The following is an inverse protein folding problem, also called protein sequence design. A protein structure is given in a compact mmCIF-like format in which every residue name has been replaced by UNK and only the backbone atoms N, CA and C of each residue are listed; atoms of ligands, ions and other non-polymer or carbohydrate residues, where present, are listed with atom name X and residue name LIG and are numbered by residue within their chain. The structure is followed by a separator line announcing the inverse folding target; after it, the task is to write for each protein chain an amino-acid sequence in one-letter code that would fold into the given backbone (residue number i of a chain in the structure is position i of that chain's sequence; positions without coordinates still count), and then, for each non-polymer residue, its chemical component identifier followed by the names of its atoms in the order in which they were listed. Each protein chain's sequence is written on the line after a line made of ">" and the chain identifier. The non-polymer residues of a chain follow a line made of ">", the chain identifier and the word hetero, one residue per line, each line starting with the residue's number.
data_IF_803794885047
#
_entry.id   IF_803794885047
#
_cell.length_a   1.000
_cell.length_b   1.000
_cell.length_c   1.000
_cell.angle_alpha   90.00
_cell.angle_beta   90.00
_cell.angle_gamma   90.00
#
_symmetry.space_group_name_H-M   'P 1'
#
loop_
_entity.id
_entity.type
_entity.pdbx_description
1 polymer ?
#
# COMPACT_ATOMS: atom_id res chain seq x y z
N UNK A 1 -0.63 19.58 -3.57
CA UNK A 1 -0.87 18.51 -3.49
C UNK A 1 1.00 17.58 -3.70
N UNK A 2 1.89 17.32 -4.51
CA UNK A 2 2.62 17.22 -4.59
C UNK A 2 3.84 17.37 -4.31
N UNK A 3 4.00 18.94 -3.84
CA UNK A 3 4.39 19.42 -2.20
C UNK A 3 4.34 18.83 -0.96
N UNK A 4 2.79 18.95 -0.77
CA UNK A 4 2.85 17.89 0.41
C UNK A 4 2.78 16.86 0.35
N UNK A 5 3.27 15.85 -0.60
CA UNK A 5 3.51 14.45 -0.22
C UNK A 5 5.19 14.56 -0.59
N UNK A 6 6.09 15.30 -0.65
CA UNK A 6 7.19 15.62 -1.12
C UNK A 6 7.67 16.32 0.55
N UNK A 7 6.98 16.91 1.36
CA UNK A 7 6.99 17.53 2.30
C UNK A 7 6.81 16.41 3.20
N UNK A 8 5.55 15.60 3.47
CA UNK A 8 5.59 14.55 4.33
C UNK A 8 6.58 13.50 4.23
N UNK A 9 7.55 13.27 3.42
CA UNK A 9 8.07 12.32 3.18
C UNK A 9 9.54 12.44 3.86
N UNK A 10 9.63 14.25 4.89
CA UNK A 10 10.84 14.67 5.43
C UNK A 10 10.60 14.22 6.73
N UNK A 11 9.66 13.47 7.46
CA UNK A 11 9.21 13.13 8.49
C UNK A 11 9.41 14.24 9.88
N UNK A 12 9.01 15.31 8.99
CA UNK A 12 8.59 16.90 9.60
C UNK A 12 7.41 16.35 11.06
N UNK A 13 7.65 16.64 11.68
CA UNK A 13 6.55 16.70 12.68
C UNK A 13 5.52 17.35 12.90
N UNK A 14 5.35 18.83 12.15
CA UNK A 14 4.58 19.94 12.46
C UNK A 14 3.91 19.42 10.74
N UNK A 15 4.55 19.11 9.84
CA UNK A 15 3.78 18.57 8.56
C UNK A 15 3.06 17.42 8.35
N UNK A 16 3.32 16.87 9.15
CA UNK A 16 2.70 15.46 9.97
C UNK A 16 1.39 16.16 10.58
N UNK A 17 1.47 16.45 11.45
CA UNK A 17 0.51 17.28 12.65
C UNK A 17 -0.57 17.88 11.54
N UNK A 18 -0.18 18.66 10.59
CA UNK A 18 -1.27 19.48 9.85
C UNK A 18 -1.41 18.40 9.22
N UNK A 19 -1.12 17.59 8.03
CA UNK A 19 -1.80 16.35 7.14
C UNK A 19 -2.45 15.68 7.75
N UNK A 20 -2.27 15.47 9.35
CA UNK A 20 -3.53 14.70 10.10
C UNK A 20 -4.96 15.22 9.90
N UNK A 21 -4.93 16.34 9.94
CA UNK A 21 -6.33 16.64 9.90
C UNK A 21 -6.66 16.89 8.63
N UNK A 22 -6.41 16.22 7.43
CA UNK A 22 -6.99 15.75 6.33
C UNK A 22 -7.46 14.16 6.17
N UNK A 23 -6.73 13.65 6.98
CA UNK A 23 -6.80 11.64 6.66
C UNK A 23 -7.46 11.41 7.86
N UNK A 24 -8.51 9.98 7.67
CA UNK A 24 -9.12 9.15 8.86
C UNK A 24 -7.99 8.36 9.25
N UNK A 25 -6.67 8.14 8.52
CA UNK A 25 -5.10 7.12 8.87
C UNK A 25 -4.01 8.14 9.20
N UNK A 26 -3.33 8.57 10.53
CA UNK A 26 -2.90 9.28 10.15
C UNK A 26 -1.34 9.22 8.86
N UNK A 27 -1.17 7.37 8.88
CA UNK A 27 0.10 7.68 7.97
C UNK A 27 0.27 5.87 7.59
N UNK A 28 0.82 6.13 6.68
CA UNK A 28 0.88 4.85 5.51
C UNK A 28 1.98 4.10 6.20
N UNK A 29 2.31 3.13 6.07
CA UNK A 29 3.81 2.53 5.98
C UNK A 29 3.96 1.12 5.41
N UNK A 30 4.61 0.62 5.06
CA UNK A 30 4.90 -0.52 5.12
C UNK A 30 6.77 -0.87 5.26
N UNK A 31 6.59 -2.01 6.28
CA UNK A 31 7.79 -2.00 7.48
C UNK A 31 7.72 -0.60 7.98
N UNK A 32 9.12 -0.08 8.05
CA UNK A 32 9.31 1.54 8.96
C UNK A 32 9.58 2.46 7.61
N UNK A 33 8.98 2.07 6.46
CA UNK A 33 8.89 3.24 5.58
C UNK A 33 7.68 3.26 5.15
N UNK A 34 7.76 5.38 5.39
CA UNK A 34 6.69 5.60 4.94
C UNK A 34 5.95 6.32 3.49
N UNK A 35 5.05 5.68 3.62
CA UNK A 35 4.31 6.20 2.07
C UNK A 35 3.61 7.41 1.82
N UNK A 36 3.68 8.20 1.37
CA UNK A 36 3.28 9.69 1.27
C UNK A 36 2.25 9.60 0.51
N UNK A 37 1.03 10.46 1.04
CA UNK A 37 -0.18 10.73 0.47
C UNK A 37 -0.91 12.47 0.46
N UNK A 38 0.09 13.28 1.38
CA UNK A 38 0.09 14.58 0.98
C UNK A 38 -1.72 14.56 2.12
N UNK A 39 -2.41 15.46 1.12
CA UNK A 39 -4.44 15.58 1.77
C UNK A 39 -4.65 15.23 1.06
N UNK A 40 -4.62 13.82 0.57
CA UNK A 40 -5.66 12.18 0.17
C UNK A 40 -5.43 11.39 1.41
N UNK A 41 -6.22 10.31 1.29
CA UNK A 41 -6.32 10.13 2.74
C UNK A 41 -5.74 8.30 2.41
N UNK A 42 -5.23 8.01 0.53
CA UNK A 42 -4.24 7.19 0.58
C UNK A 42 -3.24 6.79 -0.44
N UNK A 43 -1.84 6.73 -0.28
CA UNK A 43 -0.66 6.90 -1.23
C UNK A 43 -1.44 6.30 -2.99
N UNK A 44 -2.13 5.13 -2.72
CA UNK A 44 -2.35 4.93 -4.11
C UNK A 44 -3.24 6.23 -4.89
N UNK A 45 -3.91 6.50 -3.94
CA UNK A 45 -4.88 7.64 -4.52
C UNK A 45 -4.66 8.35 -4.68
N UNK A 46 -3.37 9.44 -3.99
CA UNK A 46 -2.36 10.26 -4.33
C UNK A 46 -1.52 9.92 -5.43
N UNK A 47 -1.00 8.95 -5.76
CA UNK A 47 -0.49 8.76 -7.12
C UNK A 47 -1.29 8.79 -8.15
N UNK A 48 -2.56 7.96 -8.18
CA UNK A 48 -3.29 8.06 -9.44
C UNK A 48 -3.81 9.77 -9.78
N UNK A 49 -3.55 10.16 -8.23
CA UNK A 49 -4.02 11.87 -8.55
C UNK A 49 -3.23 12.61 -9.71
N UNK A 50 -1.89 12.72 -9.31
CA UNK A 50 -0.98 13.01 -9.74
C UNK A 50 -0.90 12.39 -11.22
N UNK A 51 -1.18 11.04 -11.17
CA UNK A 51 -1.03 10.76 -12.72
C UNK A 51 -1.78 11.15 -13.82
N UNK A 52 -3.48 11.41 -13.03
CA UNK A 52 -4.43 12.51 -14.19
C UNK A 52 -4.09 13.32 -14.51
N UNK A 53 -2.80 13.87 -13.56
CA UNK A 53 -1.99 15.65 -13.32
C UNK A 53 -1.26 15.59 -14.53
N UNK A 54 -0.39 15.22 -14.40
CA UNK A 54 0.92 15.09 -14.92
C UNK A 54 0.66 15.31 -16.38
N UNK A 55 0.20 14.58 -17.46
CA UNK A 55 -0.42 14.62 -18.60
C UNK A 55 -0.37 16.14 -19.51
N UNK A 56 -1.62 16.80 -17.65
CA UNK A 56 -1.88 18.22 -18.66
C UNK A 56 -0.79 18.73 -18.09
N UNK A 57 -0.02 18.83 -16.78
CA UNK A 57 1.47 19.82 -16.95
C UNK A 57 2.12 19.71 -17.72
N UNK A 58 2.40 18.79 -18.38
CA UNK A 58 3.34 18.59 -19.79
C UNK A 58 3.17 19.27 -21.04
N UNK A 59 1.56 19.29 -20.85
CA UNK A 59 0.90 20.47 -22.60
C UNK A 59 1.55 21.43 -21.78
N UNK A 60 1.25 22.03 -20.66
CA UNK A 60 1.37 23.44 -20.09
C UNK A 60 2.58 23.63 -20.40
N UNK A 61 3.37 23.26 -19.88
CA UNK A 61 5.17 23.35 -20.23
C UNK A 61 5.48 23.18 -21.18
N UNK A 62 5.04 22.15 -22.71
CA UNK A 62 5.71 22.50 -24.08
C UNK A 62 5.08 23.61 -24.92
N UNK A 63 3.91 23.65 -24.02
CA UNK A 63 2.96 24.87 -24.79
C UNK A 63 2.86 26.13 -24.50
N UNK A 64 3.76 26.50 -23.42
CA UNK A 64 4.11 27.47 -22.82
C UNK A 64 5.49 29.05 -23.48
N UNK A 65 4.96 29.99 -23.31
CA UNK A 65 6.39 31.17 -24.12
C UNK A 65 7.00 31.91 -23.11
N UNK A 66 6.68 31.66 -22.22
CA UNK A 66 7.27 32.58 -20.73
C UNK A 66 8.23 31.41 -20.30
N UNK A 67 9.15 32.23 -19.80
CA UNK A 67 10.28 31.92 -19.22
C UNK A 67 10.27 31.52 -17.18
N UNK A 68 9.76 32.19 -17.30
CA UNK A 68 9.14 31.90 -15.34
C UNK A 68 8.06 31.46 -15.69
N UNK A 69 6.71 30.69 -15.95
CA UNK A 69 6.22 29.45 -16.38
C UNK A 69 6.84 28.47 -16.47
N UNK A 70 7.64 28.57 -17.24
CA UNK A 70 8.81 27.07 -17.95
C UNK A 70 9.49 26.96 -16.47
N UNK A 71 9.81 27.40 -15.84
CA UNK A 71 10.53 27.08 -15.15
C UNK A 71 9.69 27.00 -13.54
N UNK A 72 8.46 27.81 -13.49
CA UNK A 72 7.61 26.94 -12.73
C UNK A 72 7.00 25.95 -12.82
N UNK A 73 6.76 25.68 -13.67
CA UNK A 73 6.00 24.26 -14.33
C UNK A 73 6.82 22.97 -14.35
N UNK A 74 7.98 23.69 -14.57
CA UNK A 74 9.00 22.46 -14.74
C UNK A 74 9.58 22.04 -13.47
N UNK A 75 9.42 23.11 -12.26
CA UNK A 75 9.67 22.46 -10.42
C UNK A 75 8.43 21.36 -10.51
N UNK A 76 6.96 22.28 -10.60
CA UNK A 76 5.37 21.55 -10.49
C UNK A 76 5.80 20.28 -10.72
N UNK A 77 6.30 19.95 -11.78
CA UNK A 77 6.26 18.50 -12.81
C UNK A 77 7.36 18.14 -12.17
N UNK A 78 8.50 18.46 -11.95
CA UNK A 78 9.49 17.57 -10.54
C UNK A 78 8.86 17.20 -9.51
N UNK A 79 8.25 18.07 -8.86
CA UNK A 79 8.09 17.90 -7.23
C UNK A 79 6.61 16.48 -7.86
N UNK A 80 5.54 16.12 -8.66
CA UNK A 80 4.88 15.51 -8.81
C UNK A 80 5.59 14.30 -9.34
N UNK A 81 6.48 13.85 -10.34
CA UNK A 81 7.37 12.79 -10.23
C UNK A 81 8.07 12.23 -9.35
N UNK A 82 8.44 13.14 -8.23
CA UNK A 82 9.26 12.76 -6.82
C UNK A 82 7.76 12.30 -5.99
N UNK A 83 6.87 12.94 -6.13
CA UNK A 83 5.66 12.65 -5.02
C UNK A 83 4.91 11.32 -5.58
N UNK A 84 4.92 11.05 -7.23
CA UNK A 84 4.67 9.42 -7.09
C UNK A 84 5.86 8.62 -7.08
N UNK A 85 6.79 8.76 -7.17
CA UNK A 85 7.67 7.62 -6.27
C UNK A 85 7.88 7.90 -5.02
N UNK A 86 7.34 8.68 -4.08
CA UNK A 86 7.65 8.53 -2.62
C UNK A 86 6.02 8.18 -2.24
N UNK A 87 4.75 7.55 -3.19
CA UNK A 87 3.79 7.25 -2.50
C UNK A 87 3.94 5.75 -2.65
N UNK A 88 5.09 5.15 -3.37
CA UNK A 88 5.64 3.88 -3.22
C UNK A 88 4.38 2.97 -3.76
N UNK A 89 3.94 3.74 -5.02
CA UNK A 89 3.02 3.06 -5.63
C UNK A 89 3.52 2.49 -6.72
N UNK A 90 3.70 1.30 -6.99
CA UNK A 90 3.89 0.46 -8.37
C UNK A 90 3.02 0.67 -8.98
N UNK A 91 1.92 0.86 -9.34
CA UNK A 91 0.86 1.50 -9.98
C UNK A 91 1.05 2.87 -10.69
N UNK A 92 1.18 3.98 -9.77
CA UNK A 92 1.45 5.52 -10.22
C UNK A 92 2.54 5.18 -10.82
N UNK A 93 3.99 4.95 -10.69
CA UNK A 93 5.14 4.54 -11.15
C UNK A 93 4.89 4.03 -12.86
N UNK A 94 4.53 2.67 -13.00
CA UNK A 94 4.17 2.21 -14.54
C UNK A 94 3.03 3.25 -15.08
N UNK A 95 1.96 3.50 -14.53
CA UNK A 95 1.10 4.44 -15.53
C UNK A 95 1.69 5.77 -16.20
N UNK A 96 2.27 6.08 -14.81
CA UNK A 96 3.47 8.06 -15.27
C UNK A 96 4.47 7.08 -16.45
N UNK A 97 5.16 6.03 -16.31
CA UNK A 97 6.04 5.92 -17.48
C UNK A 97 5.50 5.30 -18.72
N UNK A 98 4.43 4.55 -18.48
CA UNK A 98 3.43 4.70 -19.66
C UNK A 98 2.45 6.20 -20.20
N UNK A 99 2.06 6.39 -19.66
CA UNK A 99 1.71 7.88 -20.27
C UNK A 99 2.94 8.79 -20.49
N UNK A 100 4.17 8.91 -20.24
CA UNK A 100 5.44 9.83 -20.65
C UNK A 100 5.52 9.35 -22.02
N UNK A 101 5.73 7.55 -22.40
CA UNK A 101 5.24 7.18 -23.49
C UNK A 101 4.83 7.44 -24.80
N UNK A 102 3.49 7.35 -24.21
CA UNK A 102 2.34 8.07 -25.00
C UNK A 102 2.43 9.44 -25.40
N UNK A 103 2.39 10.22 -24.79
CA UNK A 103 3.12 11.59 -24.73
C UNK A 103 4.83 11.85 -25.72
N UNK A 104 5.53 11.49 -25.82
CA UNK A 104 6.52 11.21 -26.51
C UNK A 104 6.53 10.38 -27.79
N UNK A 105 5.69 9.77 -28.17
CA UNK A 105 4.67 8.72 -29.58
C UNK A 105 4.47 9.88 -29.71
N UNK A 106 3.18 11.06 -29.55
CA UNK A 106 2.45 11.29 -29.79
C UNK A 106 3.19 12.90 -30.37
N UNK A 107 4.37 13.75 -29.44
CA UNK A 107 5.51 14.38 -29.93
C UNK A 107 6.00 13.94 -31.34
N UNK A 108 6.41 12.63 -31.39
CA UNK A 108 6.80 12.16 -32.71
C UNK A 108 6.16 12.04 -33.74
N UNK A 109 5.54 11.66 -33.72
CA UNK A 109 4.31 11.22 -34.91
C UNK A 109 4.07 12.91 -34.87
N UNK A 110 3.47 13.69 -34.05
CA UNK A 110 3.48 15.27 -34.82
C UNK A 110 4.38 16.26 -34.80
N UNK A 111 5.58 15.75 -34.88
CA UNK A 111 7.00 16.43 -35.06
C UNK A 111 7.19 17.58 -34.13
N UNK A 112 6.93 17.58 -32.71
CA UNK A 112 6.58 18.47 -31.57
C UNK A 112 7.48 18.28 -30.61
N UNK A 113 8.91 19.38 -31.02
CA UNK A 113 9.96 18.97 -30.34
C UNK A 113 9.96 19.24 -28.73
N UNK A 114 8.95 20.72 -28.71
CA UNK A 114 8.79 20.94 -27.33
C UNK A 114 8.19 19.42 -26.27
N UNK A 115 7.56 19.08 -27.06
CA UNK A 115 6.29 17.59 -26.17
C UNK A 115 7.13 16.48 -26.17
N UNK A 116 8.36 16.38 -27.51
CA UNK A 116 9.32 15.28 -27.17
C UNK A 116 10.62 15.68 -26.09
N UNK A 117 11.07 16.90 -26.06
CA UNK A 117 11.92 17.41 -24.92
C UNK A 117 11.49 17.09 -23.65
N UNK A 118 10.54 17.57 -23.31
CA UNK A 118 9.31 17.62 -22.06
C UNK A 118 9.31 16.20 -21.81
N UNK A 119 8.99 15.43 -22.39
CA UNK A 119 8.35 13.96 -22.33
C UNK A 119 9.64 12.99 -21.65
N UNK A 120 10.52 13.08 -22.51
CA UNK A 120 11.86 12.33 -22.41
C UNK A 120 12.88 13.19 -21.25
N UNK A 121 13.01 14.30 -20.77
CA UNK A 121 13.10 15.00 -19.52
C UNK A 121 12.85 14.29 -18.50
N UNK A 122 11.19 14.29 -18.17
CA UNK A 122 10.51 13.62 -17.44
C UNK A 122 10.64 11.80 -17.71
N UNK A 123 10.55 11.44 -17.95
CA UNK A 123 11.38 10.08 -18.29
C UNK A 123 12.53 9.45 -18.25
N UNK A 124 13.40 10.40 -18.19
CA UNK A 124 14.98 10.32 -17.14
C UNK A 124 14.98 10.73 -15.65
N UNK A 125 14.20 12.11 -15.72
CA UNK A 125 13.87 12.06 -14.31
C UNK A 125 13.31 11.30 -13.38
N UNK A 126 12.07 10.45 -13.91
CA UNK A 126 11.14 9.65 -12.93
C UNK A 126 11.90 8.14 -12.72
N UNK A 127 12.88 8.00 -13.92
CA UNK A 127 14.13 6.61 -13.83
C UNK A 127 15.24 7.21 -12.57
N UNK A 128 15.75 8.54 -12.49
CA UNK A 128 16.00 8.97 -11.60
C UNK A 128 15.87 8.74 -10.38
N UNK A 129 14.39 9.23 -10.31
CA UNK A 129 14.29 9.48 -8.91
C UNK A 129 13.95 8.19 -8.70
N UNK A 130 13.19 7.21 -9.12
CA UNK A 130 13.20 5.60 -8.91
C UNK A 130 14.49 5.06 -8.54
N UNK A 131 15.40 5.33 -8.98
CA UNK A 131 16.71 5.02 -9.09
C UNK A 131 17.41 5.33 -7.63
N UNK A 132 17.25 6.52 -7.34
CA UNK A 132 18.14 6.82 -5.72
C UNK A 132 16.90 7.18 -5.10
N UNK A 133 15.36 6.48 -5.36
CA UNK A 133 15.01 5.84 -3.46
C UNK A 133 15.37 4.35 -3.86
N UNK A 134 15.74 3.64 -4.52
CA UNK A 134 16.14 2.03 -4.44
C UNK A 134 17.21 2.01 -4.35
N UNK A 135 18.23 3.04 -4.43
CA UNK A 135 19.59 3.47 -3.33
C UNK A 135 19.11 3.63 -2.09
N UNK A 136 18.60 4.24 -1.78
CA UNK A 136 18.11 5.02 -0.95
C UNK A 136 17.79 4.18 0.41
N UNK A 137 17.08 3.90 -0.08
CA UNK A 137 15.87 2.48 0.70
C UNK A 137 15.94 1.33 -0.01
N UNK A 138 16.58 0.04 0.19
CA UNK A 138 17.11 -0.99 -0.10
C UNK A 138 15.87 -1.80 0.09
N UNK A 139 15.38 -1.62 1.20
CA UNK A 139 13.88 -2.65 1.13
C UNK A 139 12.73 -2.25 0.39
N UNK A 140 12.68 -0.84 -0.54
CA UNK A 140 12.03 -0.96 -1.54
C UNK A 140 11.90 -1.72 -2.75
N UNK A 141 12.89 -2.44 -2.96
CA UNK A 141 13.08 -3.41 -3.80
C UNK A 141 12.49 -4.80 -3.49
N UNK A 142 12.60 -5.09 -1.93
CA UNK A 142 11.19 -6.05 -1.52
C UNK A 142 9.91 -5.67 -2.31
N UNK A 143 9.77 -4.25 -1.56
CA UNK A 143 7.85 -3.53 -2.42
C UNK A 143 8.03 -4.26 -3.73
N UNK A 144 8.78 -3.38 -4.73
CA UNK A 144 8.26 -4.07 -6.00
C UNK A 144 8.29 -5.34 -6.66
N UNK A 145 9.20 -6.42 -5.92
CA UNK A 145 8.90 -7.81 -6.02
C UNK A 145 7.87 -8.38 -4.88
N UNK A 146 7.23 -8.48 -4.13
CA UNK A 146 6.27 -8.25 -3.01
C UNK A 146 4.81 -7.69 -3.54
N UNK A 147 4.13 -8.46 -3.36
CA UNK A 147 2.33 -7.65 -2.70
C UNK A 147 2.01 -7.07 -1.86
N UNK A 148 2.50 -8.07 -0.33
CA UNK A 148 2.42 -7.68 0.61
C UNK A 148 3.38 -7.97 1.41
N UNK A 149 3.39 -7.24 2.71
CA UNK A 149 4.90 -7.70 3.58
C UNK A 149 4.21 -9.10 4.49
N UNK A 150 3.86 -9.53 4.34
CA UNK A 150 3.86 -11.21 4.69
C UNK A 150 5.29 -11.86 4.52
N UNK A 151 5.19 -12.17 3.41
CA UNK A 151 6.85 -12.61 2.84
C UNK A 151 8.47 -11.85 3.80
N UNK A 152 8.33 -10.89 3.91
CA UNK A 152 9.33 -10.08 4.79
C UNK A 152 10.06 -10.19 6.28
N UNK A 153 8.43 -10.64 6.87
CA UNK A 153 8.75 -11.15 8.59
C UNK A 153 8.42 -12.56 8.79
N UNK A 154 9.83 -13.37 8.60
CA UNK A 154 9.50 -14.95 8.91
C UNK A 154 10.53 -15.36 9.12
N UNK A 155 10.03 -16.24 10.20
CA UNK A 155 11.09 -16.73 11.16
C UNK A 155 10.73 -18.71 11.47
N UNK A 156 12.14 -18.99 11.66
CA UNK A 156 11.87 -20.53 12.28
C UNK A 156 12.56 -20.82 13.42
N UNK A 157 11.97 -21.51 14.49
CA UNK A 157 12.30 -21.51 15.88
C UNK A 157 12.87 -22.88 16.18
N UNK A 158 13.96 -22.95 17.02
CA UNK A 158 14.11 -24.03 17.89
C UNK A 158 14.26 -23.60 19.16
N UNK A 159 13.27 -24.54 20.00
CA UNK A 159 13.06 -24.19 21.12
C UNK A 159 12.93 -25.43 22.02
N UNK A 160 13.25 -25.79 23.40
CA UNK A 160 13.19 -26.18 24.40
C UNK A 160 10.90 -26.97 24.27
N UNK A 161 10.82 -28.25 24.03
CA UNK A 161 9.17 -28.52 24.03
C UNK A 161 8.31 -28.19 25.49
N UNK A 162 9.38 -27.96 26.95
CA UNK A 162 8.82 -27.93 28.11
C UNK A 162 9.92 -26.98 28.68
N UNK A 163 9.01 -26.13 29.40
CA UNK A 163 10.11 -25.44 30.90
C UNK A 163 9.56 -25.60 31.96
N UNK A 164 10.02 -25.45 32.66
CA UNK A 164 9.72 -25.63 34.70
C UNK A 164 10.25 -24.04 35.06
N UNK A 165 9.20 -23.44 35.95
CA UNK A 165 9.87 -22.52 36.64
C UNK A 165 9.41 -22.19 38.03
N UNK A 166 9.55 -21.74 38.48
CA UNK A 166 9.01 -20.96 39.97
C UNK A 166 8.10 -19.64 39.33
N UNK A 167 7.14 -19.76 40.34
CA UNK A 167 6.13 -18.38 40.33
C UNK A 167 6.76 -16.49 40.53
N UNK A 168 6.88 -16.33 39.36
CA UNK A 168 7.58 -14.98 38.84
C UNK A 168 9.07 -15.15 38.81
N UNK A 169 9.92 -16.00 38.79
CA UNK A 169 11.38 -16.47 38.04
C UNK A 169 11.09 -16.24 36.64
N UNK A 170 12.84 -15.68 36.44
CA UNK A 170 12.65 -15.43 35.06
C UNK A 170 14.41 -16.27 34.93
N UNK A 171 13.48 -17.46 34.19
CA UNK A 171 14.55 -18.35 33.45
C UNK A 171 14.84 -18.30 32.32
N UNK A 172 16.33 -18.42 32.12
CA UNK A 172 17.23 -18.59 30.81
C UNK A 172 16.95 -19.78 29.95
N UNK A 173 15.97 -19.36 28.82
CA UNK A 173 15.83 -20.27 27.58
C UNK A 173 16.73 -20.42 26.37
N UNK A 174 17.27 -20.96 25.89
CA UNK A 174 17.86 -21.32 24.79
C UNK A 174 17.04 -21.47 23.63
N UNK A 175 17.19 -20.50 22.48
CA UNK A 175 16.21 -20.00 21.30
C UNK A 175 17.31 -20.58 20.13
N UNK A 176 17.08 -20.96 19.14
CA UNK A 176 17.59 -20.78 17.99
C UNK A 176 16.69 -20.00 17.17
N UNK A 177 17.08 -18.65 16.59
CA UNK A 177 16.11 -18.11 15.75
C UNK A 177 16.63 -17.80 14.42
N UNK A 178 16.08 -18.66 13.11
CA UNK A 178 16.62 -18.42 11.76
C UNK A 178 15.60 -17.55 10.55
N UNK A 179 16.40 -16.50 10.31
CA UNK A 179 15.47 -15.38 9.08
C UNK A 179 15.02 -16.59 7.84
N UNK A 180 13.89 -16.86 7.92
CA UNK A 180 13.03 -17.51 6.69
C UNK A 180 12.74 -16.34 5.50
N UNK A 181 12.63 -15.23 6.65
CA UNK A 181 12.16 -14.03 5.47
C UNK A 181 12.70 -13.59 4.75
N UNK A 182 12.14 -12.39 3.46
CA UNK A 182 13.26 -11.80 2.39
C UNK A 182 13.80 -10.30 3.13
N UNK A 183 13.49 -9.88 4.25
CA UNK A 183 14.09 -8.80 4.53
C UNK A 183 15.31 -9.18 5.63
N UNK A 184 16.41 -8.43 6.18
CA UNK A 184 17.40 -8.58 7.12
C UNK A 184 17.11 -8.37 8.26
N UNK A 185 17.47 -8.59 9.37
CA UNK A 185 17.00 -8.26 11.05
C UNK A 185 18.04 -7.06 11.34
N UNK A 186 18.08 -6.00 11.57
CA UNK A 186 18.54 -5.06 11.95
C UNK A 186 18.90 -5.52 13.35
N UNK A 187 20.06 -5.41 14.24
CA UNK A 187 20.05 -5.22 15.54
C UNK A 187 20.45 -4.11 16.66
N UNK A 188 20.16 -3.21 15.88
CA UNK A 188 20.43 -1.82 16.17
C UNK A 188 19.55 -1.11 15.69
N UNK A 189 19.20 -0.20 15.68
CA UNK A 189 19.01 1.46 15.12
C UNK A 189 17.55 2.00 15.62
N UNK A 190 16.83 2.47 14.62
CA UNK A 190 15.43 3.25 15.38
C UNK A 190 14.53 1.95 15.54
N UNK A 191 14.59 0.97 15.03
CA UNK A 191 13.72 -0.22 15.03
C UNK A 191 14.52 -1.40 14.83
N UNK A 192 15.35 -1.49 15.58
CA UNK A 192 16.10 -3.45 15.72
C UNK A 192 14.96 -4.06 15.85
N UNK A 193 15.39 -5.33 15.60
CA UNK A 193 14.73 -6.89 15.70
C UNK A 193 15.22 -7.12 16.70
N UNK A 194 13.94 -8.05 17.55
CA UNK A 194 14.71 -8.77 18.61
C UNK A 194 13.54 -10.01 18.68
N UNK A 195 13.93 -11.10 19.83
CA UNK A 195 12.79 -12.21 19.69
C UNK A 195 12.33 -11.56 21.35
N UNK A 196 11.34 -12.06 20.94
CA UNK A 196 10.15 -11.98 22.23
C UNK A 196 9.49 -13.12 22.13
N UNK A 197 8.28 -13.04 23.53
CA UNK A 197 7.33 -13.88 23.36
C UNK A 197 5.97 -13.49 23.91
N UNK A 198 5.07 -14.50 23.49
CA UNK A 198 3.61 -14.39 24.53
C UNK A 198 3.33 -15.49 25.70
N UNK A 199 2.96 -15.39 27.00
CA UNK A 199 2.29 -15.83 27.39
C UNK A 199 0.89 -16.17 27.48
N UNK A 200 0.35 -17.77 27.28
CA UNK A 200 -1.05 -17.99 27.32
C UNK A 200 -1.33 -18.89 28.36
N UNK A 201 -2.49 -19.06 28.93
CA UNK A 201 -2.92 -20.25 29.76
C UNK A 201 -3.32 -21.46 28.60
N UNK A 202 -2.82 -22.38 29.40
CA UNK A 202 -2.79 -23.54 28.27
C UNK A 202 -4.53 -24.17 28.56
N UNK A 203 -5.37 -23.79 28.99
CA UNK A 203 -6.53 -24.37 29.40
C UNK A 203 -7.42 -23.79 28.39
N UNK A 204 -7.10 -22.03 29.16
CA UNK A 204 -8.17 -21.18 28.22
C UNK A 204 -8.25 -20.94 26.89
N UNK A 205 -6.64 -20.77 26.64
CA UNK A 205 -5.87 -20.09 25.52
C UNK A 205 -6.10 -18.44 25.85
N UNK A 206 -6.19 -17.70 27.12
CA UNK A 206 -6.40 -16.34 27.38
C UNK A 206 -4.94 -16.14 27.26
N UNK A 207 -4.49 -14.68 26.84
CA UNK A 207 -3.42 -14.37 27.01
C UNK A 207 -2.92 -13.47 28.63
N UNK A 208 -2.06 -14.22 29.19
CA UNK A 208 -1.40 -13.74 30.39
C UNK A 208 -0.69 -13.23 30.57
N UNK A 209 0.55 -12.79 29.90
CA UNK A 209 1.01 -11.57 29.41
C UNK A 209 1.54 -11.85 27.84
N UNK A 210 1.00 -10.55 27.04
CA UNK A 210 1.49 -10.28 25.59
C UNK A 210 2.99 -9.49 25.50
N UNK A 211 3.67 -9.10 26.13
CA UNK A 211 4.77 -7.99 25.89
C UNK A 211 5.82 -8.87 26.65
N UNK A 212 6.75 -9.84 26.25
CA UNK A 212 7.42 -10.08 26.82
C UNK A 212 8.99 -9.19 26.78
N UNK A 213 9.36 -10.13 27.68
CA UNK A 213 10.97 -9.56 27.47
C UNK A 213 11.93 -9.81 26.37
N UNK A 214 12.68 -8.53 25.50
CA UNK A 214 13.27 -8.30 24.18
C UNK A 214 14.78 -8.93 24.76
N UNK A 215 14.72 -10.00 23.88
CA UNK A 215 16.16 -10.72 23.90
C UNK A 215 16.55 -10.15 22.33
N UNK A 216 17.85 -8.81 22.56
CA UNK A 216 17.87 -8.33 21.68
C UNK A 216 18.87 -9.30 20.29
N UNK A 217 18.88 -9.24 19.14
CA UNK A 217 20.15 -9.97 18.52
C UNK A 217 21.46 -9.20 19.27
N UNK A 218 22.73 -10.12 19.14
CA UNK A 218 23.91 -10.01 18.81
C UNK A 218 24.31 -9.28 17.53
N UNK A 219 23.72 -9.29 16.78
CA UNK A 219 23.99 -9.23 15.21
C UNK A 219 23.14 -9.24 14.39
N UNK A 220 23.72 -8.20 13.09
CA UNK A 220 22.52 -8.26 11.73
C UNK A 220 22.46 -9.27 12.11
N UNK A 221 21.25 -10.46 11.11
CA UNK A 221 20.93 -11.61 10.85
C UNK A 221 20.54 -10.94 9.31
N UNK A 222 20.79 -11.75 8.35
CA UNK A 222 20.35 -11.36 6.90
C UNK A 222 19.49 -12.59 6.38
N UNK A 223 19.01 -12.45 5.36
CA UNK A 223 18.14 -13.54 4.80
C UNK A 223 18.37 -14.99 4.92
N UNK A 224 18.08 -15.88 5.26
CA UNK A 224 18.60 -17.59 5.69
C UNK A 224 19.76 -17.82 6.66
N UNK A 225 20.00 -16.45 7.36
CA UNK A 225 20.85 -17.04 8.40
C UNK A 225 19.81 -17.37 9.35
N UNK A 226 21.02 -17.73 10.52
CA UNK A 226 20.32 -18.06 12.19
C UNK A 226 21.61 -17.46 13.29
N UNK A 227 20.86 -17.55 14.69
CA UNK A 227 21.17 -16.59 15.71
C UNK A 227 21.10 -17.89 16.65
N UNK A 228 21.78 -18.11 18.06
CA UNK A 228 21.23 -18.34 18.93
C UNK A 228 21.23 -17.36 20.23
N UNK A 229 20.40 -17.38 20.99
CA UNK A 229 20.10 -16.13 21.88
C UNK A 229 19.44 -17.46 23.17
N UNK A 230 20.24 -16.12 24.49
CA UNK A 230 19.20 -17.04 25.55
C UNK A 230 18.39 -15.60 26.00
N UNK A 231 17.42 -16.16 26.10
CA UNK A 231 15.91 -15.93 25.94
C UNK A 231 16.08 -15.53 27.43
N UNK A 232 15.51 -14.68 27.84
CA UNK A 232 14.90 -14.30 29.66
C UNK A 232 13.08 -14.23 29.63
N UNK A 233 12.30 -15.52 30.05
CA UNK A 233 11.28 -15.89 30.21
C UNK A 233 10.72 -15.83 32.03
N UNK A 234 10.20 -14.63 31.77
CA UNK A 234 9.67 -14.31 33.00
C UNK A 234 8.12 -15.41 33.41
N UNK A 235 8.58 -16.18 34.60
CA UNK A 235 7.19 -17.06 34.95
C UNK A 235 5.71 -16.16 35.20
N UNK A 236 4.88 -16.72 35.01
CA UNK A 236 3.65 -16.09 35.70
C UNK A 236 3.50 -16.20 37.63
N UNK A 237 2.87 -15.00 37.87
CA UNK A 237 2.90 -15.84 39.59
C UNK A 237 2.03 -16.39 40.11
N UNK A 238 0.81 -16.69 39.45
CA UNK A 238 0.05 -18.19 39.72
C UNK A 238 1.01 -19.22 39.11
N UNK A 239 0.69 -20.10 39.85
CA UNK A 239 0.98 -21.96 39.96
C UNK A 239 -0.06 -22.43 38.36
N UNK A 240 0.68 -23.16 37.76
CA UNK A 240 -0.21 -23.28 36.39
C UNK A 240 0.43 -23.80 35.21
N UNK A 241 -0.10 -24.29 34.16
CA UNK A 241 0.20 -24.72 32.71
C UNK A 241 -0.04 -23.95 32.21
N UNK A 242 0.75 -23.06 31.56
CA UNK A 242 0.89 -21.69 30.34
C UNK A 242 1.48 -22.53 29.25
N UNK A 243 1.68 -21.89 27.74
CA UNK A 243 2.33 -21.46 26.75
C UNK A 243 3.05 -20.39 26.14
N UNK A 244 4.24 -20.76 26.39
CA UNK A 244 4.99 -19.68 25.58
C UNK A 244 5.27 -19.57 24.06
N UNK A 245 4.30 -18.27 23.77
CA UNK A 245 4.85 -18.44 22.48
C UNK A 245 6.14 -17.48 21.73
N UNK A 246 6.97 -18.00 21.27
CA UNK A 246 7.87 -17.25 20.79
C UNK A 246 7.74 -16.10 19.37
N UNK A 247 7.89 -15.04 19.33
CA UNK A 247 7.76 -14.80 18.16
C UNK A 247 8.56 -13.41 17.62
N UNK A 248 8.80 -12.74 16.94
CA UNK A 248 9.74 -12.26 16.27
C UNK A 248 9.24 -10.79 16.21
N UNK A 249 10.25 -9.52 16.90
CA UNK A 249 9.44 -8.36 16.79
C UNK A 249 10.35 -7.35 16.48
N UNK A 250 10.06 -6.40 15.48
CA UNK A 250 10.29 -5.30 14.72
C UNK A 250 9.97 -4.29 15.78
N UNK A 251 11.24 -3.56 16.63
CA UNK A 251 10.14 -2.54 17.51
C UNK A 251 9.65 -1.48 16.99
N UNK A 252 8.48 -1.13 17.52
CA UNK A 252 7.94 -0.10 17.02
C UNK A 252 7.01 -0.12 15.61
N UNK A 253 7.17 -1.35 15.22
CA UNK A 253 6.72 -1.59 13.56
C UNK A 253 5.76 -2.90 13.77
N UNK A 254 6.32 -3.97 14.13
CA UNK A 254 5.24 -5.26 13.93
C UNK A 254 6.28 -6.45 14.81
N UNK A 255 4.99 -6.90 15.16
CA UNK A 255 5.55 -8.25 15.49
C UNK A 255 5.28 -9.24 13.93
N UNK A 256 6.01 -10.54 14.38
CA UNK A 256 6.21 -11.02 12.81
C UNK A 256 4.62 -12.21 12.70
N UNK A 257 4.33 -12.59 14.15
CA UNK A 257 2.50 -13.24 13.90
C UNK A 257 2.05 -12.31 13.30
N UNK A 258 1.86 -10.89 13.61
CA UNK A 258 1.01 -10.16 13.10
C UNK A 258 1.46 -9.47 11.28
N UNK A 259 2.54 -10.21 10.75
CA UNK A 259 2.74 -10.09 9.29
C UNK A 259 2.45 -11.56 9.25
N UNK A 260 1.67 -12.24 10.04
CA UNK A 260 1.25 -13.63 9.15
C UNK A 260 2.22 -14.76 9.93
N UNK A 261 3.68 -14.33 10.13
CA UNK A 261 4.01 -15.89 10.03
C UNK A 261 3.40 -16.20 11.50
N UNK A 262 3.91 -17.86 11.67
CA UNK A 262 3.56 -18.93 12.54
C UNK A 262 4.53 -18.71 13.70
N UNK A 263 4.56 -18.71 15.16
CA UNK A 263 5.12 -18.59 16.37
C UNK A 263 5.24 -20.02 16.85
N UNK A 264 6.36 -20.41 17.64
CA UNK A 264 6.79 -21.68 18.34
C UNK A 264 6.17 -21.78 19.56
N UNK A 265 6.24 -22.71 20.41
CA UNK A 265 5.16 -22.97 21.43
C UNK A 265 6.40 -23.97 22.19
N UNK A 266 6.31 -23.39 23.65
CA UNK A 266 7.37 -24.23 24.79
C UNK A 266 6.41 -24.28 25.81
N UNK A 267 6.11 -25.54 26.40
CA UNK A 267 4.80 -25.74 27.83
C UNK A 267 5.60 -25.27 28.68
N UNK A 268 4.76 -24.19 29.38
CA UNK A 268 5.52 -23.49 30.89
C UNK A 268 4.73 -24.43 31.81
N UNK A 269 5.39 -24.95 32.79
CA UNK A 269 4.79 -25.49 33.71
C UNK A 269 5.50 -24.53 35.09
N UNK A 270 4.51 -23.68 35.47
CA UNK A 270 5.27 -22.84 36.74
C UNK A 270 4.58 -23.47 38.21
N UNK A 271 5.43 -23.83 38.82
CA UNK A 271 5.30 -25.03 40.24
C UNK A 271 5.99 -24.41 41.34
N UNK A 272 5.22 -24.02 42.73
CA UNK A 272 5.72 -23.64 43.73
C UNK A 272 4.50 -23.19 44.58
N UNK A 273 5.12 -22.41 45.36
CA UNK A 273 3.96 -21.55 46.66
C UNK A 273 4.36 -20.23 46.22
N UNK A 274 2.82 -19.46 45.97
CA UNK A 274 2.87 -18.31 45.66
C UNK A 274 3.53 -16.79 46.97
N UNK A 275 4.13 -16.49 46.53
CA UNK A 275 4.81 -15.28 47.87
C UNK A 275 3.79 -14.14 47.85
N UNK A 276 2.87 -13.77 49.28
CA UNK A 276 1.85 -13.19 49.25
C UNK A 276 1.96 -11.64 48.91
N UNK A 277 2.95 -11.46 48.78
CA UNK A 277 2.56 -10.03 47.77
C UNK A 277 2.84 -9.70 46.25
N UNK A 278 2.91 -10.83 45.27
CA UNK A 278 3.00 -11.22 44.33
C UNK A 278 1.19 -10.95 43.21
N UNK A 279 0.14 -11.50 44.39
CA UNK A 279 -1.12 -11.45 43.80
C UNK A 279 -1.79 -9.85 43.11
N UNK A 280 -1.23 -9.02 43.73
CA UNK A 280 -1.81 -7.81 43.24
C UNK A 280 -1.25 -7.35 42.12
N UNK A 281 -0.72 -7.61 41.54
CA UNK A 281 0.81 -6.31 40.39
C UNK A 281 0.10 -7.70 38.80
N UNK A 282 -0.72 -9.06 38.68
CA UNK A 282 -0.28 -9.55 38.03
C UNK A 282 -2.08 -8.79 37.00
N UNK A 283 -2.22 -7.54 37.00
CA UNK A 283 -3.14 -6.86 36.10
C UNK A 283 -2.23 -5.55 35.48
N UNK A 284 -1.53 -6.09 34.06
CA UNK A 284 -1.51 -5.20 32.98
C UNK A 284 -1.64 -6.32 31.74
N UNK A 285 -2.31 -7.15 31.28
CA UNK A 285 -2.34 -7.34 30.30
C UNK A 285 -2.47 -6.44 29.19
N UNK A 286 -1.56 -6.20 29.13
CA UNK A 286 -1.87 -5.47 27.20
C UNK A 286 -2.27 -6.50 26.46
N UNK A 287 -3.98 -6.06 26.16
CA UNK A 287 -4.77 -6.68 25.56
C UNK A 287 -4.06 -7.03 24.13
N UNK A 288 -3.97 -8.12 23.65
CA UNK A 288 -3.19 -8.40 21.98
C UNK A 288 -4.32 -7.26 21.14
N UNK A 289 -3.54 -6.46 20.67
CA UNK A 289 -4.25 -5.20 19.74
C UNK A 289 -5.17 -6.07 18.75
N UNK A 290 -6.53 -5.67 18.48
CA UNK A 290 -7.09 -6.67 17.26
C UNK A 290 -6.23 -6.77 16.07
N UNK A 291 -5.82 -8.13 15.89
CA UNK A 291 -5.10 -8.90 14.96
C UNK A 291 -5.84 -8.36 13.98
N UNK A 292 -5.66 -7.37 13.35
CA UNK A 292 -6.59 -7.02 11.82
C UNK A 292 -5.98 -8.00 10.97
N UNK A 293 -6.79 -9.12 10.43
CA UNK A 293 -6.27 -10.18 9.58
C UNK A 293 -6.09 -9.76 8.17
N UNK A 294 -4.41 -9.69 7.83
CA UNK A 294 -4.19 -9.24 6.57
C UNK A 294 -5.15 -9.24 5.36
N UNK A 295 -5.36 -8.32 5.04
CA UNK A 295 -6.18 -8.99 3.88
C UNK A 295 -5.43 -9.71 2.32
N UNK A 296 -6.44 -10.36 2.12
CA UNK A 296 -6.45 -11.03 1.09
C UNK A 296 -5.32 -11.06 -0.23
N UNK A 297 -4.51 -11.33 -0.69
CA UNK A 297 -3.80 -10.91 -2.03
C UNK A 297 -4.53 -10.70 -3.11
N UNK A 298 -4.48 -9.62 -4.28
CA UNK A 298 -5.18 -9.36 -5.06
C UNK A 298 -5.52 -10.52 -6.33
N UNK A 299 -4.30 -11.18 -6.46
CA UNK A 299 -5.32 -12.68 -7.03
C UNK A 299 -5.80 -13.29 -6.68
N UNK A 300 -6.03 -13.38 -4.92
CA UNK A 300 -7.26 -14.42 -4.19
C UNK A 300 -8.25 -13.40 -4.69
N UNK A 301 -8.49 -12.18 -4.15
CA UNK A 301 -9.50 -11.30 -4.51
C UNK A 301 -10.24 -11.51 -5.94
N UNK A 302 -9.16 -11.16 -6.77
CA UNK A 302 -9.72 -11.06 -8.32
C UNK A 302 -10.51 -12.92 -8.41
N UNK A 303 -9.65 -13.76 -7.92
CA UNK A 303 -10.38 -15.22 -7.80
C UNK A 303 -11.41 -15.51 -6.98
N UNK A 304 -11.80 -14.36 -6.19
CA UNK A 304 -13.49 -14.31 -5.45
C UNK A 304 -14.37 -13.63 -6.10
N UNK A 305 -13.64 -12.46 -7.09
CA UNK A 305 -14.38 -11.74 -7.67
C UNK A 305 -15.37 -12.93 -8.73
N UNK A 306 -14.14 -13.64 -9.48
CA UNK A 306 -14.86 -14.48 -10.60
C UNK A 306 -15.60 -15.32 -9.93
N UNK A 307 -15.35 -16.17 -8.86
CA UNK A 307 -16.27 -16.78 -8.48
C UNK A 307 -17.67 -16.72 -7.49
N UNK A 308 -17.60 -15.39 -7.48
CA UNK A 308 -18.99 -14.31 -7.23
C UNK A 308 -19.58 -13.94 -8.22
N UNK A 309 -18.91 -13.79 -9.49
CA UNK A 309 -19.92 -13.55 -10.85
C UNK A 309 -20.30 -14.72 -11.13
N UNK A 310 -19.48 -15.92 -11.12
CA UNK A 310 -19.76 -16.96 -11.97
C UNK A 310 -21.02 -17.64 -11.25
N UNK A 311 -21.49 -17.04 -9.94
CA UNK A 311 -22.62 -17.41 -9.09
C UNK A 311 -23.83 -16.56 -9.16
N UNK A 312 -23.49 -15.13 -9.97
CA UNK A 312 -24.92 -14.30 -10.43
C UNK A 312 -24.61 -13.84 -11.70
N UNK A 313 -23.83 -14.58 -13.08
CA UNK A 313 -23.50 -14.07 -14.06
C UNK A 313 -23.71 -12.50 -14.63
N UNK A 314 -25.33 -12.72 -14.47
CA UNK A 314 -25.91 -11.27 -15.09
C UNK A 314 -26.09 -10.61 -14.19
N UNK A 315 -26.40 -9.89 -13.08
CA UNK A 315 -26.70 -8.99 -12.31
C UNK A 315 -25.54 -8.97 -11.17
N UNK A 316 -24.71 -9.36 -10.96
CA UNK A 316 -23.65 -9.92 -10.13
C UNK A 316 -24.17 -9.92 -8.24
N UNK A 317 -23.57 -10.02 -7.55
CA UNK A 317 -24.16 -9.58 -6.16
C UNK A 317 -24.75 -8.39 -5.65
N UNK A 318 -25.14 -7.43 -7.18
CA UNK A 318 -25.59 -5.54 -6.65
C UNK A 318 -24.30 -4.97 -6.55
N UNK A 319 -24.56 -3.43 -6.59
CA UNK A 319 -23.83 -2.28 -6.71
C UNK A 319 -22.89 -2.43 -5.09
N UNK A 320 -21.77 -2.16 -5.11
CA UNK A 320 -20.86 -2.19 -3.58
C UNK A 320 -21.18 -3.26 -2.76
N UNK A 321 -21.41 -4.74 -3.14
CA UNK A 321 -21.32 -5.33 -2.52
C UNK A 321 -20.38 -6.66 -2.76
N UNK A 322 -19.72 -6.43 -3.45
CA UNK A 322 -18.34 -7.07 -2.99
C UNK A 322 -17.52 -7.35 -1.59
N UNK A 323 -18.05 -5.72 -1.21
CA UNK A 323 -17.06 -6.18 0.07
C UNK A 323 -17.93 -6.51 1.28
N UNK A 324 -19.12 -6.66 1.41
CA UNK A 324 -20.16 -7.50 2.31
C UNK A 324 -20.12 -8.86 2.02
N UNK A 325 -19.93 -9.90 0.86
CA UNK A 325 -20.34 -11.20 0.93
C UNK A 325 -19.04 -11.64 0.01
N UNK A 326 -17.70 -10.90 0.13
CA UNK A 326 -16.67 -11.56 -0.15
C UNK A 326 -15.92 -12.89 0.60
N UNK A 327 -16.26 -12.94 1.75
CA UNK A 327 -15.96 -13.66 2.81
C UNK A 327 -16.86 -15.24 2.49
N UNK A 328 -17.73 -14.86 2.13
CA UNK A 328 -18.82 -16.27 2.15
C UNK A 328 -17.80 -17.08 1.14
N UNK A 329 -17.94 -16.62 -0.12
CA UNK A 329 -16.91 -16.95 -0.97
C UNK A 329 -15.02 -17.38 -0.84
N UNK A 330 -14.73 -17.05 0.34
CA UNK A 330 -13.61 -16.71 0.92
C UNK A 330 -13.84 -18.24 2.27
N UNK A 331 -14.37 -18.34 2.39
CA UNK A 331 -14.71 -19.75 3.47
C UNK A 331 -14.58 -18.80 4.74
N UNK A 332 -15.01 -17.59 4.59
CA UNK A 332 -14.51 -16.66 6.10
C UNK A 332 -15.26 -16.45 7.12
N UNK A 333 -15.26 -16.91 8.51
CA UNK A 333 -16.44 -16.91 9.55
C UNK A 333 -16.37 -15.53 9.84
N UNK A 334 -15.29 -13.77 9.41
CA UNK A 334 -14.86 -13.17 9.71
C UNK A 334 -14.20 -12.61 9.17
N UNK A 335 -14.52 -11.30 8.53
CA UNK A 335 -13.41 -10.37 7.17
C UNK A 335 -13.70 -9.22 7.49
N UNK A 336 -12.98 -8.20 6.81
CA UNK A 336 -12.93 -6.82 6.77
C UNK A 336 -14.12 -6.42 5.45
N UNK A 337 -14.66 -5.67 5.96
CA UNK A 337 -15.91 -5.31 5.24
C UNK A 337 -15.16 -3.59 4.41
N UNK A 338 -14.26 -3.15 4.57
CA UNK A 338 -13.02 -2.19 4.23
C UNK A 338 -12.78 -2.53 2.61
N UNK A 339 -12.54 -4.11 2.08
CA UNK A 339 -11.86 -4.75 1.53
C UNK A 339 -12.81 -4.99 -0.09
N UNK A 340 -11.82 -4.14 -0.94
CA UNK A 340 -12.53 -4.19 -2.78
C UNK A 340 -11.52 -5.09 -3.00
N UNK A 341 -12.20 -5.55 -4.68
CA UNK A 341 -11.13 -6.43 -5.37
C UNK A 341 -9.80 -5.89 -5.88
N UNK A 342 -9.26 -4.77 -5.35
CA UNK A 342 -8.41 -4.08 -5.82
C UNK A 342 -7.82 -3.86 -7.65
N UNK A 343 -9.38 -4.05 -8.08
CA UNK A 343 -9.08 -3.74 -9.63
C UNK A 343 -10.81 -3.38 -9.82
N UNK A 344 -11.20 -2.25 -10.75
CA UNK A 344 -12.36 -1.71 -11.18
C UNK A 344 -13.25 -2.74 -11.49
N UNK A 345 -12.57 -3.50 -12.28
CA UNK A 345 -13.14 -4.51 -13.54
C UNK A 345 -13.58 -5.75 -12.76
N UNK A 346 -12.77 -6.32 -12.06
CA UNK A 346 -13.31 -7.47 -10.74
C UNK A 346 -14.21 -7.34 -10.03
N UNK A 347 -14.23 -5.67 -9.67
CA UNK A 347 -15.48 -5.04 -8.56
C UNK A 347 -16.45 -5.34 -9.66
N UNK A 348 -16.89 -4.45 -10.46
CA UNK A 348 -17.64 -4.14 -11.62
C UNK A 348 -18.37 -5.72 -11.88
N UNK A 349 -17.98 -6.68 -12.47
CA UNK A 349 -18.04 -7.57 -12.49
C UNK A 349 -18.26 -8.91 -11.63
N UNK A 350 -18.33 -8.59 -10.64
CA UNK A 350 -19.13 -9.09 -8.96
C UNK A 350 -20.06 -8.79 -8.28
N UNK A 351 -20.08 -7.02 -8.73
CA UNK A 351 -20.85 -6.80 -8.37
C UNK A 351 -22.38 -6.14 -9.28
N UNK A 352 -22.14 -6.31 -10.85
CA UNK A 352 -22.83 -5.77 -11.50
C UNK A 352 -23.20 -6.97 -13.02
N UNK A 353 -22.56 -8.23 -12.65
CA UNK A 353 -22.47 -9.29 -13.57
C UNK A 353 -21.55 -8.63 -14.99
N UNK A 354 -21.75 -9.49 -15.98
CA UNK A 354 -21.33 -9.29 -17.96
C UNK A 354 -22.23 -8.42 -18.20
N UNK A 355 -23.15 -7.80 -17.64
CA UNK A 355 -24.04 -6.85 -18.73
C UNK A 355 -23.17 -5.55 -17.99
N UNK A 356 -22.99 -5.04 -16.84
CA UNK A 356 -22.41 -4.06 -15.81
C UNK A 356 -21.12 -3.66 -16.88
N UNK A 357 -20.10 -4.62 -16.64
CA UNK A 357 -18.63 -4.74 -16.87
C UNK A 357 -18.87 -4.26 -18.53
N UNK A 358 -19.51 -5.00 -19.26
CA UNK A 358 -20.37 -4.27 -20.73
C UNK A 358 -20.41 -2.83 -20.63
N UNK A 359 -21.07 -2.76 -20.44
CA UNK A 359 -21.71 -1.12 -20.14
C UNK A 359 -20.86 -0.61 -19.93
N UNK A 360 -20.19 -0.61 -19.06
CA UNK A 360 -18.58 0.05 -18.29
C UNK A 360 -17.56 -0.34 -19.67
N UNK A 361 -17.09 -1.22 -20.03
CA UNK A 361 -16.04 -1.14 -21.54
C UNK A 361 -16.62 -0.69 -22.41
N UNK A 362 -17.69 -0.09 -22.78
CA UNK A 362 -18.44 0.39 -23.29
C UNK A 362 -18.42 2.04 -23.50
N UNK A 363 -18.41 2.49 -21.88
CA UNK A 363 -18.48 3.49 -21.72
C UNK A 363 -17.21 4.21 -21.97
N UNK A 364 -16.24 3.31 -21.37
CA UNK A 364 -14.74 3.91 -21.14
C UNK A 364 -14.17 3.66 -23.30
N UNK A 365 -14.81 2.93 -24.17
CA UNK A 365 -14.36 2.14 -25.42
C UNK A 365 -14.96 4.22 -25.92
N UNK A 366 -16.25 4.26 -25.94
CA UNK A 366 -16.79 5.30 -26.57
C UNK A 366 -16.19 6.92 -25.97
N UNK A 367 -15.73 6.86 -24.45
CA UNK A 367 -14.89 7.98 -24.04
C UNK A 367 -14.02 8.32 -24.55
N UNK A 368 -12.71 7.17 -25.00
CA UNK A 368 -11.47 7.28 -25.12
C UNK A 368 -11.52 7.78 -26.37
N UNK A 369 -12.31 6.94 -27.33
CA UNK A 369 -12.63 6.76 -28.61
C UNK A 369 -12.88 8.70 -28.97
N UNK A 370 -14.09 8.98 -28.49
CA UNK A 370 -14.25 10.21 -28.50
C UNK A 370 -13.77 11.35 -28.31
N UNK A 371 -12.46 11.32 -26.82
CA UNK A 371 -11.49 11.93 -27.00
C UNK A 371 -10.32 11.86 -28.09
N UNK A 372 -10.29 10.43 -28.52
CA UNK A 372 -9.23 10.46 -29.52
C UNK A 372 -9.55 10.87 -30.77
N UNK A 373 -10.75 11.14 -31.29
CA UNK A 373 -11.52 11.55 -32.52
C UNK A 373 -11.13 13.50 -33.00
N UNK A 374 -11.27 14.23 -31.42
CA UNK A 374 -11.08 15.06 -30.75
C UNK A 374 -10.05 15.87 -31.41
N UNK A 375 -8.89 14.85 -31.36
CA UNK A 375 -7.29 15.52 -31.90
C UNK A 375 -6.93 15.44 -33.12
N UNK A 376 -7.09 17.12 -33.53
CA UNK A 376 -7.33 17.78 -35.09
C UNK A 376 -5.86 18.38 -34.88
N UNK A 377 -5.13 18.15 -36.38
CA UNK A 377 -3.85 18.45 -36.94
C UNK A 377 -3.78 19.79 -36.53
N UNK A 378 -4.81 21.03 -36.84
CA UNK A 378 -5.23 21.81 -37.48
C UNK A 378 -5.27 22.76 -36.08
N UNK A 379 -5.35 22.43 -35.02
CA UNK A 379 -6.07 23.08 -33.59
C UNK A 379 -4.49 23.33 -32.88
N UNK A 380 -4.30 24.48 -32.41
CA UNK A 380 -3.70 25.29 -31.54
C UNK A 380 -3.48 24.40 -29.93
N UNK A 381 -5.10 23.72 -29.68
CA UNK A 381 -4.66 23.02 -28.41
C UNK A 381 -4.71 21.41 -28.54
N UNK A 382 -4.10 21.00 -29.80
CA UNK A 382 -4.53 19.64 -29.58
C UNK A 382 -3.31 18.81 -28.57
N UNK A 383 -2.25 19.44 -28.17
CA UNK A 383 -1.44 19.29 -27.10
C UNK A 383 -2.35 19.14 -25.90
N UNK A 384 -3.23 19.58 -25.63
CA UNK A 384 -4.40 19.62 -24.27
C UNK A 384 -5.10 18.59 -24.40
N UNK A 385 -5.51 17.80 -26.05
CA UNK A 385 -6.19 17.18 -26.04
C UNK A 385 -5.66 15.34 -26.04
N UNK A 386 -4.83 15.69 -26.39
CA UNK A 386 -3.30 14.64 -26.33
C UNK A 386 -3.37 14.28 -24.93
N UNK A 387 -2.87 15.07 -23.83
CA UNK A 387 -3.02 15.85 -22.53
C UNK A 387 -3.85 14.82 -21.64
N UNK A 388 -5.17 15.17 -22.06
CA UNK A 388 -6.52 14.99 -21.81
C UNK A 388 -7.30 13.16 -21.67
N UNK A 389 -6.86 13.11 -23.25
CA UNK A 389 -6.88 11.67 -23.73
C UNK A 389 -5.64 10.77 -22.78
N UNK A 390 -4.93 10.96 -22.75
CA UNK A 390 -3.53 10.48 -22.04
C UNK A 390 -3.76 9.85 -20.54
N UNK A 391 -3.97 11.29 -19.77
CA UNK A 391 -5.23 11.18 -18.29
C UNK A 391 -6.31 10.54 -18.38
N UNK A 392 -7.46 10.52 -19.26
CA UNK A 392 -7.94 9.27 -19.30
C UNK A 392 -7.66 7.79 -19.01
N UNK A 393 -6.79 7.44 -20.30
CA UNK A 393 -5.98 6.38 -20.31
C UNK A 393 -5.48 5.87 -19.20
N UNK A 394 -4.87 6.66 -18.54
CA UNK A 394 -4.39 6.71 -17.34
C UNK A 394 -4.93 6.11 -16.08
N UNK A 395 -6.44 6.40 -16.37
CA UNK A 395 -7.64 6.38 -14.78
C UNK A 395 -7.63 4.60 -15.31
N UNK A 396 -8.12 4.41 -16.62
CA UNK A 396 -8.53 3.18 -16.80
C UNK A 396 -7.63 2.22 -16.51
N UNK A 397 -6.25 2.63 -16.94
CA UNK A 397 -4.89 1.60 -16.76
C UNK A 397 -4.67 1.23 -15.02
N UNK A 398 -4.70 2.33 -14.62
CA UNK A 398 -4.82 2.14 -12.78
C UNK A 398 -6.02 1.33 -12.47
N UNK A 399 -7.26 1.31 -12.93
CA UNK A 399 -8.24 0.57 -12.65
C UNK A 399 -8.43 -1.15 -12.62
N UNK A 400 -7.00 -1.36 -13.50
CA UNK A 400 -6.40 -3.05 -13.89
C UNK A 400 -6.06 -3.55 -12.29
N UNK A 401 -5.58 -2.43 -11.42
CA UNK A 401 -4.64 -3.29 -10.34
C UNK A 401 -5.41 -2.29 -8.85
N UNK A 402 -6.43 -1.49 -8.82
CA UNK A 402 -6.60 -0.42 -8.02
C UNK A 402 -8.21 -0.47 -7.99
N UNK A 403 -9.16 -0.12 -7.29
CA UNK A 403 -10.62 0.29 -7.19
C UNK A 403 -10.35 1.45 -6.39
N UNK A 404 -11.05 2.63 -7.27
CA UNK A 404 -11.32 4.06 -7.51
C UNK A 404 -12.21 4.60 -7.22
N UNK A 405 -12.91 4.02 -7.66
CA UNK A 405 -14.90 4.46 -8.07
C UNK A 405 -15.64 5.04 -6.79
N UNK A 406 -14.75 4.93 -5.62
CA UNK A 406 -15.29 5.17 -4.00
C UNK A 406 -14.43 6.46 -3.68
N UNK A 407 -13.26 6.38 -3.90
CA UNK A 407 -12.45 7.96 -3.94
C UNK A 407 -12.92 9.15 -4.18
N UNK A 408 -13.84 10.26 -3.73
CA UNK A 408 -13.94 11.34 -4.12
C UNK A 408 -13.33 12.31 -5.10
N UNK A 409 -11.74 12.36 -4.43
CA UNK A 409 -10.70 13.50 -5.20
C UNK A 409 -10.36 12.76 -6.68
N UNK A 410 -10.44 11.50 -6.67
CA UNK A 410 -10.12 10.80 -8.21
C UNK A 410 -10.95 10.68 -9.00
N UNK A 411 -12.16 10.72 -8.09
CA UNK A 411 -13.69 10.54 -9.38
C UNK A 411 -13.94 11.94 -9.70
N UNK A 412 -13.89 12.79 -8.80
CA UNK A 412 -14.03 14.53 -9.42
C UNK A 412 -12.91 14.61 -10.68
N UNK A 413 -11.62 14.19 -10.35
CA UNK A 413 -10.88 14.45 -11.53
C UNK A 413 -11.35 14.20 -12.41
N UNK A 414 -11.51 12.05 -12.67
CA UNK A 414 -11.44 11.78 -13.63
C UNK A 414 -12.95 12.58 -14.68
N UNK A 415 -13.91 12.96 -13.98
CA UNK A 415 -15.32 13.60 -14.55
C UNK A 415 -14.46 14.61 -15.13
N UNK A 416 -14.17 15.50 -14.31
CA UNK A 416 -13.46 16.75 -14.81
C UNK A 416 -13.17 16.72 -16.33
N UNK A 417 -11.96 15.58 -16.22
CA UNK A 417 -10.94 15.51 -17.32
C UNK A 417 -12.05 15.28 -18.76
N UNK A 418 -12.82 13.88 -17.83
CA UNK A 418 -14.08 13.25 -18.70
C UNK A 418 -14.58 14.84 -19.76
N UNK A 419 -15.36 15.51 -19.06
CA UNK A 419 -15.66 16.22 -19.41
C UNK A 419 -15.44 17.12 -20.31
N UNK A 420 -13.96 18.22 -20.00
CA UNK A 420 -12.95 19.00 -20.73
C UNK A 420 -12.47 18.01 -21.95
N UNK A 421 -12.35 17.08 -22.08
CA UNK A 421 -12.27 16.24 -23.44
C UNK A 421 -13.32 16.23 -24.41
N UNK A 422 -14.80 15.71 -23.65
CA UNK A 422 -15.80 15.65 -24.43
C UNK A 422 -15.95 17.42 -25.38
N UNK A 423 -15.89 18.04 -23.98
CA UNK A 423 -15.90 19.93 -24.60
C UNK A 423 -15.54 20.13 -25.65
N UNK A 424 -13.94 19.85 -25.73
CA UNK A 424 -13.41 19.99 -26.53
C UNK A 424 -13.73 19.66 -28.24
N UNK A 425 -14.09 18.16 -27.77
CA UNK A 425 -14.72 17.46 -29.20
C UNK A 425 -16.07 18.35 -30.06
N UNK A 426 -16.22 19.36 -29.37
CA UNK A 426 -18.00 19.90 -29.84
C UNK A 426 -17.15 20.95 -31.00
N UNK A 427 -17.67 21.14 -32.28
CA UNK A 427 -17.63 21.89 -33.28
C UNK A 427 -18.59 23.44 -32.58
N UNK A 428 -17.63 24.62 -33.07
CA UNK A 428 -18.58 25.75 -32.69
C UNK A 428 -19.53 25.65 -33.40
N UNK A 429 -20.99 25.74 -32.85
CA UNK A 429 -21.88 26.22 -33.76
C UNK A 429 -22.13 27.34 -34.15
N UNK A 430 -21.56 27.83 -35.89
CA UNK A 430 -21.13 29.00 -36.43
C UNK A 430 -23.42 29.23 -36.81
N UNK A 431 -23.65 30.06 -36.00
CA UNK A 431 -25.32 30.58 -36.08
C UNK A 431 -24.90 31.22 -37.41
N UNK A 432 -25.38 31.18 -38.07
CA UNK A 432 -24.90 32.15 -39.41
C UNK A 432 -26.25 32.80 -38.93
N UNK A 433 -26.17 33.99 -39.04
CA UNK A 433 -27.32 34.72 -38.70
C UNK A 433 -27.00 35.51 -39.99
N UNK A 434 -28.30 35.01 -40.76
CA UNK A 434 -28.75 35.95 -42.09
C UNK A 434 -29.35 37.32 -41.53
#
# INVERSE_FOLDING_TARGET
>A
MAFAVVLESTGNPAVQQFLNGFRYVPSFSVADITRASGTLPHPNIAAMFLALAIPLQLAWLASTVSWSARVGLGLALGASLAAVVLTLSRAGVLVVAVELALLLAAGLGRRAPALVRSSLASAVALVVLVGGALVAEPDLRLRLQSETPQGWYRAAYATPPTLRSAPGEATRVPVRISNTGQRGWAAAGTHPFALSYHVVDAGSGAPVNYDGVRTPLPSDVPPGASVELEAQVLAPQAPGTYVVEWDGVEESVTWFSWAGAPSAQTVLTVAGTLAPAAVAAETASTPPPLVETPAPPRLTLWRIALRMARNRPLLGQGPDNFRWVYGDFAELSTWDTGVHANSLYFELLADTGLPGLFAFAWFAYELLRFAAGAIRPSAGTWMWRVALLVSLVAWFLHGLVDYFYGPLPTNMAFWLIAALAVAASARPQITSAH
#
